data_IF_514759273201
#
_entry.id   IF_514759273201
#
_cell.length_a   1.000
_cell.length_b   1.000
_cell.length_c   1.000
_cell.angle_alpha   90.00
_cell.angle_beta   90.00
_cell.angle_gamma   90.00
#
_symmetry.space_group_name_H-M   'P 1'
#
loop_
_entity.id
_entity.type
_entity.pdbx_description
1 polymer ?
#
# COMPACT_ATOMS: atom_id res chain seq x y z
N UNK A 1 -4.59 -13.55 14.84
CA UNK A 1 -4.93 -12.08 15.43
C UNK A 1 -4.52 -11.16 14.42
N UNK A 2 -5.10 -10.55 13.72
CA UNK A 2 -4.98 -9.24 13.00
C UNK A 2 -4.03 -8.44 13.40
N UNK A 3 -2.59 -8.02 13.44
CA UNK A 3 -1.82 -6.69 13.92
C UNK A 3 -2.28 -5.47 13.22
N UNK A 4 -2.79 -5.39 12.06
CA UNK A 4 -2.92 -4.41 10.97
C UNK A 4 -4.01 -4.52 10.28
N UNK A 5 -4.28 -3.86 9.91
CA UNK A 5 -5.24 -3.37 8.51
C UNK A 5 -4.15 -3.35 7.03
N UNK A 6 -4.04 -3.84 6.02
CA UNK A 6 -3.60 -3.55 4.76
C UNK A 6 -2.76 -2.35 4.73
N UNK A 7 -3.81 -1.15 5.02
CA UNK A 7 -3.63 0.79 4.72
C UNK A 7 -2.26 0.76 5.87
N UNK A 8 -3.11 0.53 7.09
CA UNK A 8 -1.26 0.62 8.76
C UNK A 8 -0.15 -0.03 7.92
N UNK A 9 -0.66 -0.99 7.48
CA UNK A 9 0.98 -1.92 7.06
C UNK A 9 1.33 -1.74 6.14
N UNK A 10 0.89 -1.04 4.92
CA UNK A 10 1.75 -0.22 4.11
C UNK A 10 2.17 1.15 4.12
N UNK A 11 1.48 1.74 5.20
CA UNK A 11 2.13 3.36 5.65
C UNK A 11 3.35 2.54 6.44
N UNK A 12 3.29 1.57 7.08
CA UNK A 12 4.24 1.99 8.07
C UNK A 12 5.21 0.83 7.19
N UNK A 13 5.38 0.23 5.88
CA UNK A 13 6.77 0.01 5.20
C UNK A 13 7.22 0.87 4.67
N UNK A 14 6.48 1.99 4.04
CA UNK A 14 6.94 3.36 3.60
C UNK A 14 7.44 3.74 4.57
N UNK A 15 6.90 4.42 5.75
CA UNK A 15 7.59 5.00 7.34
C UNK A 15 9.06 3.87 7.38
N UNK A 16 9.18 3.00 7.22
CA UNK A 16 10.56 2.20 6.76
C UNK A 16 12.02 2.86 5.72
N UNK A 17 11.19 2.88 4.88
CA UNK A 17 11.82 3.33 3.81
C UNK A 17 12.04 4.99 3.70
N UNK A 18 10.96 5.43 4.54
CA UNK A 18 11.21 7.25 4.37
C UNK A 18 11.91 8.04 5.56
N UNK A 19 11.72 7.29 6.69
CA UNK A 19 11.94 8.33 8.06
C UNK A 19 12.89 7.13 9.06
N UNK A 20 12.52 6.22 8.82
CA UNK A 20 13.58 5.54 9.28
C UNK A 20 15.28 5.43 8.65
N UNK A 21 16.32 5.50 9.46
CA UNK A 21 17.64 4.92 9.24
C UNK A 21 17.74 3.58 9.64
N UNK A 22 18.07 3.36 8.33
CA UNK A 22 18.64 1.57 8.13
C UNK A 22 19.40 1.02 7.46
N UNK A 23 19.92 -0.42 7.55
CA UNK A 23 21.09 -0.62 7.02
C UNK A 23 20.83 -2.15 6.84
N UNK A 24 21.78 -2.92 5.97
CA UNK A 24 20.80 -4.37 5.57
C UNK A 24 22.01 -5.20 6.82
N UNK A 25 21.78 -5.88 7.62
CA UNK A 25 22.16 -6.85 8.28
C UNK A 25 21.50 -8.16 8.07
N UNK A 26 22.22 -9.56 7.91
CA UNK A 26 21.58 -10.99 7.74
C UNK A 26 22.26 -11.28 8.70
N UNK A 27 22.62 -11.47 9.41
CA UNK A 27 23.62 -12.02 11.18
C UNK A 27 22.62 -12.95 11.53
N UNK A 28 22.31 -14.26 11.86
CA UNK A 28 21.88 -14.87 12.89
C UNK A 28 21.51 -14.21 14.01
N UNK A 29 20.63 -13.66 14.63
CA UNK A 29 20.14 -13.20 15.84
C UNK A 29 20.30 -11.81 15.82
N UNK A 30 19.84 -10.67 14.63
CA UNK A 30 20.01 -9.50 14.61
C UNK A 30 18.41 -9.11 13.81
N UNK A 31 17.78 -8.67 14.97
CA UNK A 31 15.92 -8.52 14.90
C UNK A 31 15.50 -7.39 14.84
N UNK A 32 15.86 -6.39 14.29
CA UNK A 32 15.35 -4.87 14.45
C UNK A 32 16.57 -4.53 15.29
N UNK A 33 17.34 -4.76 15.91
CA UNK A 33 18.08 -3.81 16.65
C UNK A 33 18.86 -2.63 15.85
N UNK A 34 18.91 -1.75 16.98
CA UNK A 34 19.60 -0.24 16.64
C UNK A 34 20.87 -0.46 16.94
N UNK A 35 21.55 -0.15 16.06
CA UNK A 35 23.28 0.40 16.23
C UNK A 35 23.00 1.14 15.52
N UNK A 36 24.36 2.55 16.31
CA UNK A 36 24.77 3.64 15.63
C UNK A 36 23.74 4.48 14.64
N UNK A 37 22.91 4.42 15.57
CA UNK A 37 21.60 5.64 14.99
C UNK A 37 20.56 4.68 14.49
N UNK A 38 21.06 3.31 14.08
CA UNK A 38 20.10 2.91 12.57
C UNK A 38 19.50 1.65 13.15
N UNK A 39 19.24 1.27 12.16
CA UNK A 39 17.87 -0.24 13.06
C UNK A 39 18.78 -0.89 11.34
N UNK A 40 19.09 -2.04 11.92
CA UNK A 40 19.68 -3.31 11.29
C UNK A 40 18.55 -4.23 11.43
N UNK A 41 18.38 -4.98 10.19
CA UNK A 41 17.38 -5.55 9.54
C UNK A 41 17.28 -6.06 8.18
N UNK A 42 16.83 -7.73 7.29
CA UNK A 42 16.86 -7.72 6.25
C UNK A 42 15.85 -8.06 6.08
N UNK A 43 15.10 -8.81 4.61
CA UNK A 43 14.26 -8.46 3.74
C UNK A 43 13.19 -9.15 4.70
N UNK A 44 13.11 -10.44 5.73
CA UNK A 44 12.01 -10.96 6.63
C UNK A 44 11.79 -9.94 7.85
N UNK A 45 13.15 -9.94 8.55
CA UNK A 45 13.31 -9.09 9.68
C UNK A 45 12.60 -7.75 9.91
N UNK A 46 12.53 -6.90 8.91
CA UNK A 46 11.67 -5.83 8.19
C UNK A 46 10.46 -5.95 8.05
N UNK A 47 9.63 -6.96 7.72
CA UNK A 47 8.16 -7.18 8.10
C UNK A 47 7.78 -7.97 9.43
N UNK A 48 9.10 -8.97 9.53
CA UNK A 48 8.60 -9.47 11.18
C UNK A 48 8.63 -8.68 12.54
N UNK A 49 9.54 -7.49 12.32
CA UNK A 49 9.99 -6.28 13.30
C UNK A 49 8.41 -5.94 13.06
N UNK A 50 8.10 -5.22 12.44
CA UNK A 50 6.07 -3.91 12.06
C UNK A 50 5.79 -5.01 13.00
N UNK A 51 4.96 -6.72 12.41
CA UNK A 51 4.83 -7.45 13.24
C UNK A 51 4.72 -7.84 14.93
N UNK A 52 5.83 -7.72 15.25
CA UNK A 52 6.97 -8.10 16.56
C UNK A 52 5.79 -6.36 17.29
N UNK A 53 6.04 -5.59 17.06
CA UNK A 53 5.63 -4.09 17.43
C UNK A 53 7.21 -3.09 17.61
N UNK A 54 7.69 -3.55 16.47
CA UNK A 54 8.30 -2.52 16.25
C UNK A 54 7.50 -0.88 15.49
N UNK A 55 6.18 -1.06 15.94
CA UNK A 55 5.64 0.25 15.16
C UNK A 55 5.71 1.64 14.93
N UNK A 56 6.14 2.34 16.32
CA UNK A 56 6.75 3.67 16.14
C UNK A 56 7.87 3.71 16.96
N UNK A 57 8.50 2.73 17.35
CA UNK A 57 10.27 2.91 18.11
C UNK A 57 10.94 1.15 17.58
N UNK A 58 11.97 1.75 17.06
CA UNK A 58 13.35 0.72 17.11
C UNK A 58 14.40 0.97 18.20
N UNK A 59 13.72 1.26 19.51
CA UNK A 59 14.53 1.90 20.24
C UNK A 59 15.14 0.47 21.15
N UNK A 60 14.10 -0.39 21.06
CA UNK A 60 13.76 -1.78 21.60
C UNK A 60 14.90 -2.49 21.36
N UNK A 61 16.00 -3.09 21.71
CA UNK A 61 17.43 -3.95 21.33
C UNK A 61 16.39 -5.40 22.02
N UNK A 62 15.83 -5.77 21.95
CA UNK A 62 15.42 -7.31 22.12
C UNK A 62 14.68 -7.50 20.94
N UNK A 63 14.41 -8.76 21.11
CA UNK A 63 13.57 -9.54 19.79
C UNK A 63 12.32 -9.05 19.94
N UNK A 64 11.62 -8.09 20.46
CA UNK A 64 9.95 -7.92 20.80
C UNK A 64 9.06 -9.01 20.64
N UNK A 65 9.41 -9.91 20.34
CA UNK A 65 8.96 -11.74 19.66
C UNK A 65 8.38 -12.21 20.77
N UNK A 66 8.88 -11.90 22.05
CA UNK A 66 8.15 -12.66 22.76
C UNK A 66 6.83 -12.18 23.35
N UNK A 67 6.61 -11.15 22.88
CA UNK A 67 5.09 -10.17 22.81
C UNK A 67 3.90 -10.51 22.10
N UNK A 68 4.89 -10.81 20.86
CA UNK A 68 4.34 -11.32 19.30
C UNK A 68 3.90 -12.74 19.72
N UNK A 69 4.80 -13.51 19.65
CA UNK A 69 4.57 -14.90 19.95
C UNK A 69 3.29 -15.25 20.87
N UNK A 70 3.51 -14.66 22.04
CA UNK A 70 2.27 -14.83 22.96
C UNK A 70 1.01 -14.43 22.38
N UNK A 71 1.12 -13.04 21.35
CA UNK A 71 -0.06 -12.34 20.44
C UNK A 71 -0.29 -13.43 19.24
N UNK A 72 0.31 -14.39 19.25
CA UNK A 72 0.33 -15.80 17.98
C UNK A 72 0.84 -15.34 16.94
N UNK A 73 1.52 -14.32 16.91
CA UNK A 73 2.30 -13.96 15.33
C UNK A 73 3.58 -14.81 15.31
N UNK A 74 4.15 -15.90 14.73
CA UNK A 74 4.34 -16.52 14.36
C UNK A 74 6.28 -16.30 14.25
N UNK A 75 7.32 -16.40 14.05
CA UNK A 75 8.33 -16.13 13.28
C UNK A 75 9.13 -17.39 11.90
N UNK A 76 8.78 -16.58 11.01
CA UNK A 76 9.32 -17.38 10.01
C UNK A 76 10.54 -17.23 8.88
N UNK A 77 10.66 -17.94 8.35
CA UNK A 77 11.84 -17.51 7.13
C UNK A 77 11.32 -17.01 6.11
N UNK A 78 11.66 -16.25 4.83
CA UNK A 78 11.39 -15.67 3.73
C UNK A 78 10.72 -16.97 3.00
N UNK A 79 10.86 -17.91 3.02
CA UNK A 79 10.12 -19.01 2.38
C UNK A 79 9.17 -19.52 3.34
N UNK A 80 9.19 -19.78 4.49
CA UNK A 80 8.15 -20.03 5.80
C UNK A 80 7.35 -19.08 5.91
N UNK A 81 7.44 -17.88 5.50
CA UNK A 81 6.19 -16.73 5.27
C UNK A 81 4.99 -17.27 4.92
N UNK A 82 5.24 -18.16 3.35
CA UNK A 82 4.49 -18.49 2.65
C UNK A 82 3.22 -19.59 3.66
N UNK A 83 3.73 -20.22 4.67
CA UNK A 83 2.72 -20.98 5.61
C UNK A 83 1.75 -19.86 6.45
N UNK A 84 2.52 -18.87 6.26
CA UNK A 84 1.49 -17.58 7.03
C UNK A 84 0.43 -16.94 6.22
N UNK A 85 0.06 -17.11 5.15
CA UNK A 85 -0.17 -17.08 3.98
C UNK A 85 -1.53 -17.55 3.58
N UNK A 86 -3.03 -16.87 3.38
CA UNK A 86 -3.87 -17.55 2.50
C UNK A 86 -3.85 -17.26 1.13
N UNK A 87 -4.69 -17.62 0.06
CA UNK A 87 -5.00 -17.47 -1.00
C UNK A 87 -3.27 -17.13 -1.56
N UNK A 88 -2.47 -18.42 -1.34
CA UNK A 88 -1.07 -17.83 -2.18
C UNK A 88 -1.48 -18.60 -4.07
N UNK A 89 -0.43 -17.96 -4.41
CA UNK A 89 -0.65 -17.95 -5.38
C UNK A 89 1.31 -17.60 -6.10
N UNK A 90 0.87 -18.12 -7.55
CA UNK A 90 2.07 -17.61 -8.53
C UNK A 90 2.02 -16.75 -9.90
N UNK A 91 0.66 -16.48 -9.75
CA UNK A 91 -0.23 -15.79 -10.84
C UNK A 91 0.18 -14.20 -10.23
N UNK A 92 0.62 -13.85 -11.02
CA UNK A 92 0.90 -11.99 -10.58
C UNK A 92 -0.30 -11.41 -11.15
N UNK A 93 -1.15 -11.16 -11.54
CA UNK A 93 -2.28 -10.56 -12.19
C UNK A 93 -3.08 -9.91 -11.93
N UNK A 94 -3.36 -10.46 -10.18
CA UNK A 94 -4.44 -10.08 -9.35
C UNK A 94 -3.82 -9.30 -7.79
N UNK A 95 -2.71 -9.41 -7.96
CA UNK A 95 -1.83 -8.81 -6.24
C UNK A 95 -3.06 -8.06 -5.39
N UNK A 96 -2.67 -7.90 -4.36
CA UNK A 96 -3.29 -7.55 -3.52
C UNK A 96 -2.63 -6.20 -2.98
N UNK A 97 -2.56 -5.25 -2.31
CA UNK A 97 -2.05 -4.20 -1.99
C UNK A 97 -1.82 -4.87 -0.25
N UNK A 98 -0.58 -5.07 0.16
CA UNK A 98 0.14 -5.41 1.80
C UNK A 98 -0.02 -7.42 1.47
N UNK A 99 -0.07 -8.12 0.39
CA UNK A 99 0.28 -9.06 -0.07
C UNK A 99 2.13 -9.83 0.47
N UNK A 100 2.08 -10.26 0.95
CA UNK A 100 3.60 -11.01 0.93
C UNK A 100 4.10 -11.27 -0.04
N UNK A 101 5.10 -11.38 -0.59
CA UNK A 101 5.89 -11.84 -2.17
C UNK A 101 7.28 -12.44 -1.61
N UNK A 102 7.77 -13.61 -2.14
CA UNK A 102 8.50 -14.64 -1.54
C UNK A 102 9.27 -15.23 -2.61
N UNK A 103 10.36 -15.08 -2.94
CA UNK A 103 11.17 -16.14 -3.98
C UNK A 103 11.75 -17.18 -3.90
N UNK A 104 10.25 -17.93 -3.15
CA UNK A 104 10.76 -19.43 -2.81
C UNK A 104 11.16 -20.57 -3.70
N UNK A 105 11.76 -21.63 -3.22
CA UNK A 105 12.42 -22.76 -4.05
C UNK A 105 13.35 -22.19 -4.97
N UNK A 106 14.38 -21.01 -5.17
CA UNK A 106 15.35 -20.17 -5.41
C UNK A 106 16.80 -20.38 -4.62
N UNK A 107 18.32 -19.93 -5.53
CA UNK A 107 18.95 -19.57 -4.62
C UNK A 107 18.82 -18.69 -3.94
N UNK A 108 18.56 -18.07 -4.17
CA UNK A 108 17.96 -16.64 -3.41
C UNK A 108 16.75 -16.37 -2.52
N UNK A 109 16.55 -17.05 -1.64
CA UNK A 109 15.29 -17.28 -0.74
C UNK A 109 15.46 -15.63 -0.54
N UNK A 110 13.91 -14.21 -0.95
CA UNK A 110 13.85 -12.99 -0.35
C UNK A 110 12.74 -12.98 -0.51
N UNK A 111 12.55 -11.85 0.40
CA UNK A 111 10.86 -11.68 0.74
C UNK A 111 10.59 -9.98 0.64
N UNK A 112 9.13 -9.62 0.18
CA UNK A 112 8.87 -8.71 0.14
C UNK A 112 7.57 -8.39 0.71
N UNK A 113 6.48 -6.80 -0.16
CA UNK A 113 5.40 -6.84 0.20
C UNK A 113 4.73 -5.72 -0.89
N UNK A 114 3.69 -6.07 -1.12
CA UNK A 114 3.25 -5.19 -2.94
C UNK A 114 2.33 -3.68 -1.90
N UNK A 115 2.71 -2.90 -2.11
CA UNK A 115 2.47 -1.65 -1.90
C UNK A 115 1.13 -1.50 -2.75
N UNK A 116 0.54 -1.99 -3.53
CA UNK A 116 -0.12 -1.04 -4.95
C UNK A 116 1.21 -0.85 -5.63
N UNK A 117 -0.14 -0.30 -6.84
CA UNK A 117 0.46 0.37 -8.34
C UNK A 117 1.81 -0.50 -8.83
N UNK A 118 1.92 -1.73 -8.93
CA UNK A 118 3.62 -1.97 -9.79
C UNK A 118 4.60 -2.03 -8.59
N UNK A 119 4.44 -1.90 -7.29
CA UNK A 119 5.25 -1.33 -6.42
C UNK A 119 5.83 -1.99 -5.33
N UNK A 120 6.66 -2.53 -4.82
CA UNK A 120 7.07 -3.49 -3.94
C UNK A 120 7.77 -2.43 -2.73
N UNK A 121 7.61 -2.94 -1.63
CA UNK A 121 8.71 -2.53 -0.35
C UNK A 121 9.57 -4.00 -0.59
N UNK A 122 10.70 -3.89 -0.10
CA UNK A 122 11.83 -4.87 0.11
C UNK A 122 12.81 -4.25 0.91
N UNK A 123 13.47 -5.08 1.46
CA UNK A 123 15.33 -4.87 2.21
C UNK A 123 16.12 -5.90 1.75
N UNK A 124 16.80 -5.25 1.17
CA UNK A 124 17.75 -6.05 0.35
C UNK A 124 19.12 -5.20 -0.38
N UNK A 125 20.11 -5.13 -0.64
CA UNK A 125 21.76 -4.77 -0.89
C UNK A 125 21.62 -5.10 -2.44
N UNK A 126 20.26 -5.17 -3.23
CA UNK A 126 20.54 -5.31 -4.52
C UNK A 126 20.43 -3.74 -5.00
N UNK A 127 20.63 -3.53 -6.27
CA UNK A 127 20.72 -2.46 -7.08
C UNK A 127 21.36 -1.39 -6.63
N UNK A 128 22.74 -1.71 -5.79
CA UNK A 128 23.16 -0.20 -4.74
C UNK A 128 22.28 -0.05 -3.60
N UNK A 129 21.40 -0.85 -3.22
CA UNK A 129 20.56 -0.33 -1.94
C UNK A 129 21.16 -0.75 -1.27
N UNK A 130 21.29 -0.58 0.48
CA UNK A 130 21.45 -0.53 1.52
C UNK A 130 20.43 -1.03 2.78
N UNK A 131 19.62 -1.35 2.64
CA UNK A 131 18.29 -1.85 3.09
C UNK A 131 17.26 -1.55 2.29
N UNK A 132 16.31 -0.92 2.90
CA UNK A 132 14.49 -0.66 2.82
C UNK A 132 14.59 0.33 1.84
N UNK A 133 14.37 -0.27 0.64
CA UNK A 133 13.84 0.18 -0.41
C UNK A 133 12.03 0.07 -1.46
N UNK A 134 11.92 1.10 -2.32
CA UNK A 134 10.59 0.42 -2.82
C UNK A 134 11.51 0.03 -4.36
N UNK A 135 10.66 -1.14 -4.80
CA UNK A 135 11.05 -2.02 -6.12
C UNK A 135 9.74 -1.44 -7.01
N UNK A 136 10.24 -2.10 -7.89
CA UNK A 136 8.56 -2.32 -9.04
C UNK A 136 8.56 -3.59 -9.20
N UNK A 137 6.85 -3.87 -9.43
CA UNK A 137 6.87 -5.23 -10.13
C UNK A 137 5.86 -5.18 -11.04
N UNK A 138 6.20 -6.26 -12.21
CA UNK A 138 5.04 -6.50 -13.64
C UNK A 138 4.01 -7.66 -12.95
N UNK A 139 2.98 -8.22 -14.51
CA UNK A 139 2.39 -8.58 -13.95
C UNK A 139 2.71 -10.18 -14.14
N UNK A 140 3.99 -10.20 -14.54
CA UNK A 140 4.68 -11.81 -14.83
C UNK A 140 5.86 -11.87 -13.45
N UNK A 141 5.39 -11.26 -12.40
CA UNK A 141 6.37 -10.94 -10.96
C UNK A 141 7.59 -11.24 -11.06
N UNK A 142 7.97 -10.24 -12.56
CA UNK A 142 9.71 -8.98 -12.60
C UNK A 142 10.15 -8.61 -11.93
N UNK A 143 11.02 -8.37 -11.11
CA UNK A 143 11.18 -7.25 -10.48
C UNK A 143 11.98 -6.31 -10.82
N UNK A 144 11.63 -4.99 -10.82
CA UNK A 144 13.18 -4.07 -11.31
C UNK A 144 13.46 -2.46 -10.63
N UNK A 145 14.28 -2.17 -10.60
CA UNK A 145 14.25 -0.39 -9.99
C UNK A 145 15.08 0.17 -11.47
N UNK A 146 14.62 1.51 -11.49
CA UNK A 146 15.24 1.99 -12.28
C UNK A 146 14.92 1.69 -13.45
N UNK A 147 14.16 0.78 -14.19
CA UNK A 147 14.30 0.10 -15.95
C UNK A 147 15.14 -1.36 -15.14
N UNK A 148 15.95 -1.29 -13.82
CA UNK A 148 16.98 -2.81 -14.21
C UNK A 148 16.44 -3.55 -13.84
N UNK A 149 16.52 -4.72 -14.59
CA UNK A 149 15.52 -5.93 -13.86
C UNK A 149 16.54 -6.77 -13.32
N UNK A 150 16.11 -7.28 -11.65
CA UNK A 150 16.34 -8.62 -11.26
C UNK A 150 15.79 -9.74 -11.34
N UNK A 151 16.02 -10.32 -10.37
CA UNK A 151 15.30 -12.06 -10.09
C UNK A 151 13.58 -11.96 -9.89
N UNK A 152 13.27 -12.97 -10.38
CA UNK A 152 11.75 -12.63 -10.19
C UNK A 152 11.32 -13.12 -9.27
N UNK A 153 10.06 -12.60 -8.48
CA UNK A 153 9.12 -12.93 -7.65
C UNK A 153 8.72 -14.52 -8.05
N UNK A 154 8.25 -15.50 -7.33
CA UNK A 154 8.01 -16.51 -6.94
C UNK A 154 6.35 -16.91 -6.93
N UNK A 155 6.10 -16.43 -5.55
CA UNK A 155 4.89 -16.42 -4.97
C UNK A 155 4.52 -15.26 -4.29
N UNK A 156 3.24 -15.70 -3.96
CA UNK A 156 2.86 -14.26 -2.91
C UNK A 156 1.41 -14.57 -2.30
N UNK A 157 1.00 -13.90 -1.50
CA UNK A 157 -0.08 -14.12 -0.69
C UNK A 157 -0.41 -13.55 0.35
N UNK A 158 -1.64 -13.88 0.89
CA UNK A 158 -2.16 -12.59 2.22
C UNK A 158 -1.43 -13.39 3.24
N UNK A 159 -1.07 -12.30 4.16
CA UNK A 159 -0.53 -12.58 5.53
C UNK A 159 -1.47 -12.93 6.48
N UNK A 160 -1.51 -13.76 7.22
CA UNK A 160 -3.23 -14.11 8.34
C UNK A 160 -3.35 -12.97 9.32
N UNK A 161 -1.55 -12.35 9.25
CA UNK A 161 -1.73 -11.54 10.17
C UNK A 161 -1.92 -9.64 9.80
N UNK A 162 -2.57 -9.86 8.88
CA UNK A 162 -3.12 -8.42 8.28
C UNK A 162 -4.69 -8.57 7.52
N UNK A 163 -5.35 -7.56 8.51
CA UNK A 163 -6.78 -7.62 8.47
C UNK A 163 -6.55 -6.94 6.61
N UNK A 164 -6.89 -7.51 5.43
CA UNK A 164 -7.06 -7.04 4.36
C UNK A 164 -8.56 -6.58 4.10
N UNK A 165 -8.28 -5.13 4.08
CA UNK A 165 -9.57 -4.06 4.31
C UNK A 165 -9.73 -4.61 2.38
N UNK A 166 -10.89 -4.82 2.11
CA UNK A 166 -11.12 -4.70 0.75
C UNK A 166 -11.60 -3.23 0.79
N UNK A 167 -10.66 -2.72 -0.26
CA UNK A 167 -10.95 -1.34 -0.52
C UNK A 167 -11.85 -1.13 -1.44
N UNK A 168 -13.64 -1.56 -0.87
CA UNK A 168 -14.75 -1.81 -1.32
C UNK A 168 -14.72 0.12 -0.61
N UNK A 169 -14.74 0.82 -1.68
CA UNK A 169 -15.45 1.96 -1.44
C UNK A 169 -14.87 3.23 -1.66
N UNK A 170 -13.18 2.96 -1.92
CA UNK A 170 -12.91 4.77 -1.68
C UNK A 170 -12.66 4.72 -3.80
N UNK A 171 -13.39 4.35 -4.25
CA UNK A 171 -13.42 3.93 -5.60
C UNK A 171 -14.71 4.90 -5.65
N UNK A 172 -14.42 6.55 -6.02
CA UNK A 172 -15.41 6.78 -6.53
C UNK A 172 -16.77 6.85 -7.79
N UNK A 173 -16.49 5.97 -8.39
CA UNK A 173 -17.32 5.44 -9.31
C UNK A 173 -17.44 4.32 -8.83
N UNK A 174 -18.15 2.86 -9.37
CA UNK A 174 -18.44 1.83 -9.63
C UNK A 174 -18.72 1.55 -11.23
N UNK A 175 -18.59 -0.05 -11.27
CA UNK A 175 -18.91 -0.68 -12.62
C UNK A 175 -20.88 -0.29 -13.08
N UNK A 176 -20.83 0.10 -14.01
CA UNK A 176 -22.40 0.69 -14.69
C UNK A 176 -22.11 2.20 -14.42
N UNK A 177 -21.46 2.70 -13.70
CA UNK A 177 -21.48 4.55 -13.69
C UNK A 177 -21.01 4.84 -15.25
N UNK A 178 -22.12 5.64 -15.76
CA UNK A 178 -21.60 6.19 -16.49
C UNK A 178 -20.87 8.27 -16.63
N UNK A 179 -20.07 7.91 -17.12
CA UNK A 179 -19.29 9.16 -16.74
C UNK A 179 -18.40 10.11 -18.21
N UNK A 180 -18.59 11.05 -17.55
CA UNK A 180 -18.22 12.65 -18.80
C UNK A 180 -16.30 12.39 -18.30
N UNK A 181 -15.94 12.36 -19.51
CA UNK A 181 -14.09 12.18 -19.19
C UNK A 181 -13.61 13.13 -20.16
N UNK A 182 -11.81 13.55 -19.60
CA UNK A 182 -11.26 14.78 -20.28
C UNK A 182 -10.27 14.25 -20.47
N UNK A 183 -9.74 13.26 -20.06
CA UNK A 183 -8.31 12.53 -20.38
C UNK A 183 -8.72 10.67 -20.62
N UNK A 184 -7.53 10.46 -21.20
CA UNK A 184 -8.12 8.57 -21.69
C UNK A 184 -6.67 8.38 -21.40
N UNK A 185 -5.98 6.96 -21.09
CA UNK A 185 -5.29 6.27 -21.37
C UNK A 185 -4.89 4.96 -21.72
N UNK A 186 -4.24 4.43 -22.01
CA UNK A 186 -4.20 3.31 -22.61
C UNK A 186 -4.36 2.39 -21.92
N UNK A 187 -3.35 2.32 -21.20
CA UNK A 187 -3.65 0.93 -20.12
C UNK A 187 -3.94 2.37 -18.98
N UNK A 188 -4.33 0.61 -17.64
CA UNK A 188 -4.70 1.02 -16.18
C UNK A 188 -3.29 2.15 -15.59
N UNK A 189 -1.99 1.69 -16.22
CA UNK A 189 -0.80 2.08 -15.72
C UNK A 189 0.37 3.10 -16.46
N UNK A 190 -0.46 3.31 -17.54
CA UNK A 190 0.17 4.66 -18.43
C UNK A 190 0.02 5.85 -18.11
N UNK A 191 1.14 6.51 -18.20
CA UNK A 191 1.26 8.06 -17.43
C UNK A 191 0.99 8.99 -18.99
N UNK A 192 0.84 8.45 -20.16
CA UNK A 192 0.63 9.58 -20.78
C UNK A 192 -0.85 9.90 -21.68
N UNK A 193 -1.56 11.05 -20.78
CA UNK A 193 -2.59 11.23 -21.36
C UNK A 193 -3.12 11.51 -22.44
N UNK A 194 -4.06 11.15 -22.78
CA UNK A 194 -4.63 11.40 -24.68
C UNK A 194 -5.65 12.40 -24.34
N UNK A 195 -6.21 12.84 -25.44
CA UNK A 195 -7.68 13.44 -25.75
C UNK A 195 -8.61 12.51 -26.28
N UNK A 196 -9.55 12.25 -25.57
CA UNK A 196 -10.70 11.48 -25.27
C UNK A 196 -10.99 11.50 -27.26
N UNK A 197 -11.48 10.44 -28.01
CA UNK A 197 -11.91 10.77 -29.29
C UNK A 197 -13.37 10.65 -28.66
N UNK A 198 -13.84 9.70 -27.71
CA UNK A 198 -15.33 9.85 -27.51
C UNK A 198 -15.25 10.70 -25.80
N UNK A 199 -16.20 11.47 -25.09
CA UNK A 199 -16.04 12.06 -23.89
C UNK A 199 -16.67 11.63 -23.10
N UNK A 200 -17.62 10.58 -23.09
CA UNK A 200 -18.65 9.32 -22.12
C UNK A 200 -18.48 8.32 -22.66
N UNK A 201 -18.51 7.56 -21.55
CA UNK A 201 -18.42 5.82 -21.72
C UNK A 201 -19.06 5.66 -20.56
N UNK A 202 -19.05 4.46 -20.33
CA UNK A 202 -19.33 3.54 -19.01
C UNK A 202 -18.49 2.71 -18.53
N UNK A 203 -18.59 2.65 -16.91
CA UNK A 203 -17.41 2.00 -16.40
C UNK A 203 -17.74 0.36 -16.59
N UNK A 204 -16.58 -0.43 -17.19
CA UNK A 204 -17.04 -1.48 -17.35
C UNK A 204 -16.07 -2.56 -16.73
N UNK A 205 -14.64 -2.44 -16.10
CA UNK A 205 -14.18 -2.49 -14.92
C UNK A 205 -13.01 -2.20 -14.16
N UNK A 206 -12.91 -2.18 -12.96
CA UNK A 206 -11.98 -1.36 -12.05
C UNK A 206 -10.93 -2.42 -11.43
N UNK A 207 -10.10 -2.10 -11.91
CA UNK A 207 -8.75 -2.09 -11.69
C UNK A 207 -7.97 -1.92 -9.82
N UNK A 208 -8.48 -1.70 -9.14
CA UNK A 208 -8.20 -1.93 -7.70
C UNK A 208 -6.35 -1.21 -7.64
N UNK A 209 -6.07 -0.15 -6.75
CA UNK A 209 -4.79 0.22 -7.00
C UNK A 209 -3.81 0.76 -8.33
N UNK A 210 -4.75 0.42 -9.50
CA UNK A 210 -3.90 1.21 -10.81
C UNK A 210 -4.05 2.43 -10.62
N UNK A 211 -3.40 3.18 -11.22
CA UNK A 211 -3.22 4.55 -11.60
C UNK A 211 -4.55 5.12 -12.40
N UNK A 212 -4.85 4.29 -13.19
CA UNK A 212 -5.84 4.24 -14.13
C UNK A 212 -7.34 3.43 -13.83
N UNK A 213 -8.10 3.42 -12.28
CA UNK A 213 -8.19 2.02 -12.51
C UNK A 213 -9.71 2.09 -13.04
N UNK A 214 -10.52 2.91 -14.00
CA UNK A 214 -11.63 2.66 -14.32
C UNK A 214 -11.43 2.17 -16.13
N UNK A 215 -12.14 1.40 -16.52
CA UNK A 215 -11.73 0.86 -17.96
C UNK A 215 -12.98 1.26 -18.36
N UNK A 216 -13.50 1.86 -19.22
CA UNK A 216 -14.43 2.34 -20.36
C UNK A 216 -14.77 1.73 -21.29
N UNK A 217 -16.33 1.04 -21.50
CA UNK A 217 -17.00 0.41 -22.49
C UNK A 217 -16.02 -0.64 -23.33
N UNK A 218 -15.71 -1.51 -22.57
CA UNK A 218 -14.80 -2.92 -22.46
C UNK A 218 -13.36 -2.56 -23.25
N UNK A 219 -12.60 -1.38 -23.00
CA UNK A 219 -11.68 -0.93 -23.88
C UNK A 219 -11.79 -0.23 -24.64
N UNK A 220 -12.74 0.06 -25.44
CA UNK A 220 -13.35 0.76 -27.16
C UNK A 220 -12.63 2.09 -26.56
N UNK A 221 -12.76 2.92 -25.09
CA UNK A 221 -12.59 3.98 -24.69
C UNK A 221 -10.95 4.28 -24.31
N UNK A 222 -10.80 3.42 -22.67
CA UNK A 222 -9.67 3.30 -22.81
C UNK A 222 -10.11 2.87 -21.05
N UNK A 223 -8.65 3.29 -20.11
CA UNK A 223 -8.64 3.90 -19.55
C UNK A 223 -8.37 5.07 -18.67
N UNK A 224 -9.17 4.99 -17.34
CA UNK A 224 -9.36 6.48 -16.90
C UNK A 224 -9.27 6.67 -15.24
N UNK A 225 -9.00 7.61 -14.70
CA UNK A 225 -8.62 7.89 -13.27
C UNK A 225 -9.60 9.01 -12.55
N UNK A 226 -9.52 9.40 -11.50
CA UNK A 226 -10.99 10.43 -10.71
C UNK A 226 -10.28 11.72 -11.15
N UNK A 227 -8.95 11.71 -11.66
CA UNK A 227 -8.79 13.40 -12.52
C UNK A 227 -9.48 13.40 -14.18
N UNK A 228 -9.40 12.41 -15.07
CA UNK A 228 -10.01 12.49 -16.09
C UNK A 228 -11.85 12.38 -16.21
N UNK A 229 -12.45 12.26 -14.81
CA UNK A 229 -13.82 12.73 -14.54
C UNK A 229 -13.95 13.20 -14.34
N UNK A 230 -14.84 14.35 -15.11
CA UNK A 230 -15.89 15.66 -15.50
C UNK A 230 -17.08 15.03 -13.98
N UNK A 231 -16.80 15.80 -13.10
CA UNK A 231 -17.78 15.40 -12.13
C UNK A 231 -19.63 16.67 -12.50
N UNK A 232 -20.20 16.04 -12.71
CA UNK A 232 -21.33 16.85 -13.12
C UNK A 232 -22.50 16.32 -12.00
N UNK A 233 -21.88 16.12 -11.20
CA UNK A 233 -23.00 16.45 -9.71
C UNK A 233 -23.09 17.69 -9.48
N UNK A 234 -24.19 18.08 -9.62
CA UNK A 234 -24.61 19.18 -8.87
C UNK A 234 -24.33 19.79 -7.31
N UNK A 235 -23.46 20.53 -7.24
CA UNK A 235 -23.00 20.98 -6.09
C UNK A 235 -24.30 20.79 -5.34
N UNK A 236 -24.50 20.36 -4.35
CA UNK A 236 -26.07 20.89 -3.20
C UNK A 236 -25.36 21.57 -2.39
N UNK A 237 -25.65 22.80 -3.35
CA UNK A 237 -25.44 24.46 -2.81
C UNK A 237 -26.09 24.51 -1.30
N UNK A 238 -27.42 23.82 -0.87
CA UNK A 238 -28.04 23.93 0.09
C UNK A 238 -27.70 22.64 0.89
N UNK A 239 -27.37 21.92 0.97
CA UNK A 239 -26.19 20.84 2.00
C UNK A 239 -25.40 21.80 2.06
N UNK A 240 -24.16 22.18 1.82
CA UNK A 240 -23.05 23.04 2.07
C UNK A 240 -22.90 24.30 2.83
N UNK A 241 -23.98 24.77 2.15
CA UNK A 241 -24.50 26.09 3.09
C UNK A 241 -25.42 25.72 4.75
N UNK A 242 -25.64 24.43 4.98
CA UNK A 242 -26.09 24.33 6.07
C UNK A 242 -25.16 23.60 6.93
N UNK A 243 -23.99 23.14 6.20
CA UNK A 243 -22.65 22.59 7.23
C UNK A 243 -22.19 23.83 7.53
N UNK A 244 -22.28 24.42 6.55
CA UNK A 244 -21.66 25.82 6.78
C UNK A 244 -22.02 26.48 7.91
N UNK A 245 -23.19 26.38 8.28
CA UNK A 245 -23.91 27.47 9.48
C UNK A 245 -23.77 26.61 10.63
N UNK A 246 -24.01 25.74 10.19
CA UNK A 246 -23.95 24.67 11.80
C UNK A 246 -22.46 25.01 12.40
N UNK A 247 -21.08 24.86 11.29
CA UNK A 247 -19.89 25.16 11.65
C UNK A 247 -19.59 27.04 12.58
N UNK A 248 -20.45 27.77 11.67
CA UNK A 248 -20.73 29.35 12.43
C UNK A 248 -21.59 29.03 14.09
N UNK A 249 -22.66 28.74 13.98
CA UNK A 249 -23.15 28.66 15.12
C UNK A 249 -22.03 27.79 16.49
N UNK A 250 -21.57 26.61 16.37
CA UNK A 250 -20.55 26.10 16.97
C UNK A 250 -19.82 26.95 17.36
N UNK A 251 -18.94 27.69 16.23
CA UNK A 251 -18.04 29.08 16.54
C UNK A 251 -18.42 30.26 17.77
N UNK A 252 -19.46 30.35 17.19
CA UNK A 252 -20.47 31.78 18.47
C UNK A 252 -20.50 30.75 19.74
N UNK A 253 -21.00 29.81 20.05
CA UNK A 253 -20.86 29.04 21.21
C UNK A 253 -19.49 28.89 21.36
N UNK A 254 -18.73 29.24 21.05
CA UNK A 254 -17.47 28.57 21.72
C UNK A 254 -16.90 30.02 22.08
N UNK A 255 -17.37 31.30 21.42
CA UNK A 255 -16.60 32.99 21.29
C UNK A 255 -17.59 32.97 22.79
N UNK A 256 -19.07 32.88 23.09
CA UNK A 256 -19.81 33.43 23.82
C UNK A 256 -19.37 33.00 25.14
N UNK A 257 -19.10 31.45 24.96
CA UNK A 257 -18.57 31.01 26.52
C UNK A 257 -16.72 31.64 26.52
N UNK A 258 -15.65 31.62 25.72
CA UNK A 258 -15.00 32.58 25.89
C UNK A 258 -14.77 33.96 26.57
N UNK A 259 -15.90 34.57 25.89
CA UNK A 259 -16.25 35.80 26.44
C UNK A 259 -16.84 35.80 27.81
N UNK A 260 -17.44 34.73 28.10
CA UNK A 260 -18.11 34.79 29.47
C UNK A 260 -17.33 34.20 30.68
N UNK A 261 -16.16 33.53 30.28
CA UNK A 261 -15.22 33.05 31.07
C UNK A 261 -14.00 33.93 31.17
N UNK A 262 -14.01 35.56 30.66
CA UNK A 262 -13.35 36.40 30.86
C UNK A 262 -13.97 37.59 31.27
N UNK A 263 -15.02 37.35 31.99
CA UNK A 263 -15.79 38.90 32.28
C UNK A 263 -16.01 38.78 34.27
#
# INVERSE_FOLDING_TARGET
MKVFNSREFIDKLKWLVNDVPNVYHSENGTWCTKHDGKVWMDCVVSIKGLLWNFRNDYSINNRGGAVYLANGVADFTPDGGLDHCTNVSNDFHNLIAGEYLCMAGTQFSHAGVYLGNGKVFECTTGWGANCCVISEIDEYGNRYKNGIKSLRWTYHGKLDYIDYIEESNNMKYKVGDVVKINGVYVSSNSNEKLTPAINKGTITKIVDGARNPYLLDNGKIGWVNDECIIDETPVDYEKLYNEELEKNKILEEKINKAIKDLS
#
